data_IF_119597256757
#
_entry.id   IF_119597256757
#
_cell.length_a   1.000
_cell.length_b   1.000
_cell.length_c   1.000
_cell.angle_alpha   90.00
_cell.angle_beta   90.00
_cell.angle_gamma   90.00
#
_symmetry.space_group_name_H-M   'P 1'
#
loop_
_entity.id
_entity.type
_entity.pdbx_description
1 polymer ?
#
# COMPACT_ATOMS: atom_id res chain seq x y z
N UNK A 1 3.34 -7.51 -7.27
CA UNK A 1 1.68 -7.83 -7.26
C UNK A 1 1.17 -7.20 -7.89
N UNK A 2 -0.05 -7.34 -8.81
CA UNK A 2 -1.36 -6.38 -9.47
C UNK A 2 -2.16 -6.77 -8.69
N UNK A 3 -3.04 -6.10 -7.78
CA UNK A 3 -4.02 -5.47 -7.23
C UNK A 3 -5.59 -5.44 -7.87
N UNK A 4 -5.86 -6.64 -8.67
CA UNK A 4 -7.16 -6.17 -9.22
C UNK A 4 -8.08 -6.78 -8.25
N UNK A 5 -9.33 -5.51 -8.02
CA UNK A 5 -10.04 -5.60 -7.14
C UNK A 5 -10.19 -6.36 -5.62
N UNK A 6 -9.72 -5.61 -4.58
CA UNK A 6 -9.43 -5.65 -3.20
C UNK A 6 -11.47 -6.14 -2.70
N UNK A 7 -12.35 -7.25 -2.60
CA UNK A 7 -12.97 -6.88 -1.58
C UNK A 7 -12.72 -6.65 0.03
N UNK A 8 -13.38 -6.38 0.61
CA UNK A 8 -13.41 -5.85 2.39
C UNK A 8 -12.31 -6.94 3.11
N UNK A 9 -12.24 -8.38 2.68
CA UNK A 9 -11.45 -9.00 3.28
C UNK A 9 -10.09 -8.94 2.93
N UNK A 10 -9.64 -8.73 1.58
CA UNK A 10 -8.42 -8.41 0.67
C UNK A 10 -7.73 -7.48 1.70
N UNK A 11 -8.23 -6.27 1.79
CA UNK A 11 -8.01 -4.54 2.15
C UNK A 11 -7.31 -5.11 3.83
N UNK A 12 -8.18 -5.76 4.51
CA UNK A 12 -7.91 -6.31 5.27
C UNK A 12 -6.23 -7.05 5.77
N UNK A 13 -5.86 -8.19 4.83
CA UNK A 13 -5.31 -8.67 4.80
C UNK A 13 -4.08 -7.76 4.41
N UNK A 14 -4.32 -6.73 3.66
CA UNK A 14 -3.17 -5.57 3.15
C UNK A 14 -2.66 -4.39 4.81
N UNK A 15 -4.16 -4.58 5.26
CA UNK A 15 -3.72 -3.73 6.35
C UNK A 15 -2.50 -4.47 7.75
N UNK A 16 -2.88 -5.74 7.36
CA UNK A 16 -2.39 -6.65 8.98
C UNK A 16 -0.83 -7.12 8.29
N UNK A 17 -0.39 -6.79 6.60
CA UNK A 17 0.64 -6.79 6.36
C UNK A 17 1.85 -5.78 6.87
N UNK A 18 0.97 -4.05 6.37
CA UNK A 18 1.04 -3.06 6.52
C UNK A 18 1.25 -2.87 8.19
N UNK A 19 1.06 -3.27 9.02
CA UNK A 19 1.22 -3.24 10.32
C UNK A 19 2.36 -3.73 10.74
N UNK A 20 2.45 -5.55 10.01
CA UNK A 20 3.91 -5.92 10.22
C UNK A 20 5.32 -5.09 9.77
N UNK A 21 5.35 -4.23 9.00
CA UNK A 21 6.16 -3.56 8.34
C UNK A 21 6.06 -2.39 9.11
N UNK A 22 5.50 -1.81 9.81
CA UNK A 22 5.41 -0.83 11.07
C UNK A 22 6.07 -0.99 11.58
N UNK A 23 6.29 -2.53 12.61
CA UNK A 23 6.80 -2.77 13.54
C UNK A 23 7.88 -3.34 13.43
N UNK A 24 8.52 -3.65 11.81
CA UNK A 24 10.00 -3.83 11.79
C UNK A 24 10.57 -2.52 11.31
N UNK A 25 10.11 -1.78 11.10
CA UNK A 25 10.58 -0.10 11.22
C UNK A 25 10.85 0.27 12.19
N UNK A 26 9.49 0.64 13.43
CA UNK A 26 9.85 0.68 14.62
C UNK A 26 11.25 -0.04 15.27
N UNK A 27 11.35 -0.80 14.65
CA UNK A 27 12.46 -1.80 15.75
C UNK A 27 13.92 -1.51 14.94
N UNK A 28 14.13 -0.40 14.48
CA UNK A 28 15.32 0.57 13.54
C UNK A 28 15.21 -0.47 12.00
N UNK A 29 14.50 -0.97 11.37
CA UNK A 29 15.26 -1.31 10.16
C UNK A 29 14.33 -0.43 9.41
N UNK A 30 15.13 -0.22 8.20
CA UNK A 30 14.58 1.21 6.99
C UNK A 30 13.81 0.05 5.75
N UNK A 31 12.22 0.44 6.32
CA UNK A 31 11.11 -0.45 5.64
C UNK A 31 10.43 1.03 4.83
N UNK A 32 10.42 0.62 3.51
CA UNK A 32 9.21 1.77 2.54
C UNK A 32 8.32 0.96 1.95
N UNK A 33 7.38 1.23 1.32
CA UNK A 33 6.44 0.74 1.04
C UNK A 33 6.07 1.18 -0.16
N UNK A 34 5.93 0.80 -1.34
CA UNK A 34 6.01 0.92 -2.61
C UNK A 34 5.05 0.55 -3.48
N UNK A 35 3.58 1.74 -3.55
CA UNK A 35 2.34 1.63 -3.91
C UNK A 35 2.31 1.08 -5.51
N UNK A 36 2.50 0.27 -5.82
CA UNK A 36 1.89 0.26 -7.46
C UNK A 36 0.15 0.55 -7.63
N UNK A 37 -0.02 1.66 -9.30
CA UNK A 37 -1.53 1.34 -9.10
C UNK A 37 -1.60 1.58 -10.80
N UNK A 38 -2.46 1.50 -11.34
CA UNK A 38 -2.58 1.94 -12.72
C UNK A 38 -2.99 3.26 -12.92
N UNK A 39 -2.47 4.13 -13.47
CA UNK A 39 -2.43 5.28 -14.11
C UNK A 39 -4.20 6.03 -14.28
N UNK A 40 -5.18 4.91 -14.91
CA UNK A 40 -6.15 5.25 -14.98
C UNK A 40 -7.40 4.52 -13.94
N UNK A 41 -6.84 3.71 -12.63
CA UNK A 41 -6.97 3.24 -11.20
C UNK A 41 -7.09 4.37 -10.29
N UNK A 42 -8.33 5.09 -10.20
CA UNK A 42 -7.76 6.47 -9.25
C UNK A 42 -8.60 6.03 -7.71
N UNK A 43 -9.24 4.91 -7.76
CA UNK A 43 -9.51 4.07 -6.56
C UNK A 43 -8.51 3.66 -5.90
N UNK A 44 -7.53 2.59 -6.89
CA UNK A 44 -6.06 2.11 -6.05
C UNK A 44 -5.51 3.02 -5.73
N UNK A 45 -4.85 4.30 -6.56
CA UNK A 45 -4.74 5.14 -5.61
C UNK A 45 -4.99 5.98 -4.45
N UNK A 46 -6.32 5.84 -4.26
CA UNK A 46 -7.16 6.70 -3.35
C UNK A 46 -6.96 5.43 -1.92
N UNK A 47 -7.13 3.94 -2.03
CA UNK A 47 -7.17 2.82 -1.39
C UNK A 47 -5.62 3.37 -0.85
N UNK A 48 -4.76 3.47 -1.50
CA UNK A 48 -3.08 3.22 -1.21
C UNK A 48 -3.06 4.87 0.07
N UNK A 49 -3.55 5.85 -0.19
CA UNK A 49 -3.63 7.01 0.42
C UNK A 49 -4.02 6.80 1.84
N UNK A 50 -5.14 6.24 1.96
CA UNK A 50 -5.83 5.80 3.20
C UNK A 50 -5.35 5.21 4.13
N UNK A 51 -4.37 4.13 3.11
CA UNK A 51 -3.38 3.66 4.19
C UNK A 51 -2.38 4.10 4.81
N UNK A 52 -1.86 4.90 3.99
CA UNK A 52 -0.78 5.73 4.49
C UNK A 52 -1.33 6.58 5.37
N UNK A 53 -2.46 6.86 5.96
CA UNK A 53 -3.29 7.78 7.28
C UNK A 53 -2.74 6.78 7.92
N UNK A 54 -2.83 6.14 8.26
CA UNK A 54 -2.78 4.84 9.22
C UNK A 54 -1.68 4.11 9.36
N UNK A 55 -0.76 4.03 8.83
CA UNK A 55 0.62 3.33 8.76
C UNK A 55 1.62 4.01 9.01
N UNK A 56 2.48 4.16 10.19
CA UNK A 56 3.70 4.82 10.38
C UNK A 56 4.90 4.26 9.51
N UNK A 57 4.72 4.44 8.32
CA UNK A 57 6.26 4.14 7.64
C UNK A 57 6.18 4.90 6.19
N UNK A 58 7.47 5.11 5.56
CA UNK A 58 7.54 5.85 4.03
C UNK A 58 6.62 5.07 3.22
N UNK A 59 5.56 5.65 2.59
CA UNK A 59 4.95 5.45 1.32
C UNK A 59 5.13 6.28 -0.18
N UNK A 60 5.45 5.67 -0.82
CA UNK A 60 5.89 6.05 -2.45
C UNK A 60 4.84 5.83 -3.56
N UNK A 61 4.13 6.42 -4.34
CA UNK A 61 3.45 6.25 -5.20
C UNK A 61 3.78 6.14 -6.49
N UNK A 62 3.60 4.88 -7.48
CA UNK A 62 3.84 4.96 -8.71
C UNK A 62 2.63 4.51 -9.68
N UNK A 63 2.12 5.34 -10.53
CA UNK A 63 1.59 4.70 -11.32
C UNK A 63 2.24 3.94 -12.28
N UNK A 64 1.52 3.12 -12.94
CA UNK A 64 1.55 2.42 -14.30
C UNK A 64 0.97 2.33 -15.26
N UNK A 65 1.91 2.48 -16.72
CA UNK A 65 0.80 2.76 -17.83
C UNK A 65 1.01 1.10 -18.42
N UNK A 66 -0.08 0.76 -19.06
CA UNK A 66 -0.02 -0.39 -19.86
C UNK A 66 0.32 -0.03 -20.66
N UNK A 67 1.72 -0.86 -21.28
CA UNK A 67 1.99 -0.65 -22.96
C UNK A 67 1.24 -0.98 -23.89
#
# INVERSE_FOLDING_TARGET
MQLEYCNSSSSKAIVDILEILEEMNQKGNQVEVVWHYMEDDDDMLDMGKEFQEIINVPFTFIAIKPE
#
